data_IF_279812221104
#
_entry.id   IF_279812221104
#
_cell.length_a   1.000
_cell.length_b   1.000
_cell.length_c   1.000
_cell.angle_alpha   90.00
_cell.angle_beta   90.00
_cell.angle_gamma   90.00
#
_symmetry.space_group_name_H-M   'P 1'
#
loop_
_entity.id
_entity.type
_entity.pdbx_description
1 polymer ?
#
# COMPACT_ATOMS: atom_id res chain seq x y z
N UNK A 1 3.18 -37.61 -5.59
CA UNK A 1 1.99 -37.18 -4.81
C UNK A 1 2.59 -37.56 -3.39
N UNK A 2 3.10 -36.86 -2.56
CA UNK A 2 3.34 -36.54 -1.55
C UNK A 2 2.48 -36.15 -0.59
N UNK A 3 1.53 -36.74 0.07
CA UNK A 3 0.46 -36.09 0.90
C UNK A 3 0.96 -35.66 1.86
N UNK A 4 1.10 -34.67 2.21
CA UNK A 4 1.74 -34.10 3.44
C UNK A 4 0.83 -35.02 5.40
N UNK A 5 2.63 -35.54 6.15
CA UNK A 5 2.44 -36.47 6.81
C UNK A 5 1.15 -35.35 7.89
N UNK A 6 -0.36 -36.09 8.41
CA UNK A 6 -0.73 -34.77 9.40
C UNK A 6 -0.20 -34.83 10.30
N UNK A 7 0.69 -35.49 10.79
CA UNK A 7 1.76 -35.64 12.35
C UNK A 7 2.29 -34.21 12.39
N UNK A 8 2.78 -33.42 11.40
CA UNK A 8 4.03 -32.23 11.65
C UNK A 8 3.32 -31.20 12.25
N UNK A 9 4.67 -30.69 12.99
CA UNK A 9 4.26 -29.65 13.79
C UNK A 9 3.25 -28.28 13.14
N UNK A 10 3.88 -28.32 11.46
CA UNK A 10 3.44 -27.29 10.74
C UNK A 10 1.73 -27.61 10.42
N UNK A 11 1.49 -28.72 10.77
CA UNK A 11 -0.16 -28.56 9.95
C UNK A 11 -1.00 -28.41 11.17
N UNK A 12 -0.50 -28.27 12.79
CA UNK A 12 -1.10 -28.33 14.00
C UNK A 12 -1.15 -26.76 14.11
N UNK A 13 -0.27 -25.90 14.06
CA UNK A 13 -0.13 -24.05 13.90
C UNK A 13 -1.13 -23.77 12.98
N UNK A 14 -0.78 -24.03 11.47
CA UNK A 14 -1.93 -24.10 10.25
C UNK A 14 -3.14 -23.85 10.61
N UNK A 15 -3.68 -24.96 11.32
CA UNK A 15 -5.37 -25.53 11.40
C UNK A 15 -5.50 -24.55 13.08
N UNK A 16 -4.75 -24.41 13.66
CA UNK A 16 -4.88 -23.34 14.95
C UNK A 16 -5.26 -21.96 14.39
N UNK A 17 -4.03 -21.54 13.58
CA UNK A 17 -4.31 -20.30 13.09
C UNK A 17 -5.57 -19.96 12.04
N UNK A 18 -5.90 -20.55 11.02
CA UNK A 18 -7.01 -20.59 10.18
C UNK A 18 -8.29 -20.55 10.58
N UNK A 19 -8.41 -21.22 12.13
CA UNK A 19 -9.62 -21.89 12.89
C UNK A 19 -9.60 -20.15 13.68
N UNK A 20 -8.90 -19.81 14.03
CA UNK A 20 -8.85 -18.38 14.72
C UNK A 20 -9.14 -17.32 13.85
N UNK A 21 -8.74 -17.01 12.89
CA UNK A 21 -8.73 -16.18 11.26
C UNK A 21 -10.78 -16.53 10.99
N UNK A 22 -11.35 -17.88 10.70
CA UNK A 22 -12.37 -17.74 10.40
C UNK A 22 -13.31 -17.69 11.10
N UNK A 23 -13.20 -17.51 12.53
CA UNK A 23 -14.33 -17.10 13.98
C UNK A 23 -14.31 -16.15 14.09
N UNK A 24 -14.02 -14.98 13.09
CA UNK A 24 -14.59 -13.63 12.89
C UNK A 24 -15.61 -13.18 12.46
N UNK A 25 -16.74 -13.80 13.24
CA UNK A 25 -18.26 -13.68 12.85
C UNK A 25 -18.53 -12.18 14.09
N UNK A 26 -18.71 -10.90 13.43
CA UNK A 26 -18.95 -9.87 14.57
C UNK A 26 -20.56 -10.22 15.37
N UNK A 27 -19.82 -10.49 16.40
CA UNK A 27 -20.98 -10.33 17.62
C UNK A 27 -21.79 -8.81 17.75
N UNK A 28 -22.96 -8.98 17.90
CA UNK A 28 -23.90 -7.98 17.84
C UNK A 28 -23.98 -7.81 19.44
N UNK A 29 -23.46 -6.41 19.80
CA UNK A 29 -23.57 -5.84 21.29
C UNK A 29 -24.88 -4.83 21.34
N UNK A 30 -24.83 -4.09 22.40
CA UNK A 30 -25.75 -3.40 22.58
C UNK A 30 -25.00 -1.95 23.05
N UNK A 31 -26.06 -0.69 22.37
CA UNK A 31 -25.15 0.39 21.87
C UNK A 31 -24.55 1.07 23.12
N UNK A 32 -23.66 1.46 22.82
CA UNK A 32 -22.63 2.35 24.00
C UNK A 32 -22.80 3.66 23.87
N UNK A 33 -24.34 5.00 24.51
CA UNK A 33 -24.62 5.87 24.14
C UNK A 33 -23.08 7.29 24.38
N UNK A 34 -22.28 6.88 24.12
CA UNK A 34 -21.46 8.22 24.65
C UNK A 34 -19.55 7.92 24.33
N UNK A 35 -19.98 7.48 23.03
CA UNK A 35 -18.49 7.15 22.10
C UNK A 35 -17.80 8.11 21.77
N UNK A 36 -18.49 9.57 21.16
CA UNK A 36 -18.08 10.23 20.21
C UNK A 36 -17.13 11.27 21.25
N UNK A 37 -17.47 11.24 22.55
CA UNK A 37 -16.77 12.41 23.59
C UNK A 37 -15.48 12.03 23.84
N UNK A 38 -15.20 10.41 23.54
CA UNK A 38 -14.28 9.60 24.27
C UNK A 38 -12.66 9.71 23.24
N UNK A 39 -12.89 9.67 22.13
CA UNK A 39 -12.46 9.49 21.24
C UNK A 39 -11.86 10.82 19.92
N UNK A 40 -10.27 10.87 19.77
CA UNK A 40 -9.84 12.00 18.66
C UNK A 40 -10.39 11.70 17.40
N UNK A 41 -10.22 12.63 16.51
CA UNK A 41 -10.38 12.64 15.14
C UNK A 41 -9.42 11.72 14.23
N UNK A 42 -8.31 11.59 14.86
CA UNK A 42 -7.13 10.88 14.32
C UNK A 42 -7.63 9.43 14.59
N UNK A 43 -8.24 8.67 15.66
CA UNK A 43 -9.08 7.77 15.93
C UNK A 43 -10.05 7.27 14.92
N UNK A 44 -11.15 8.00 15.08
CA UNK A 44 -11.67 8.06 13.43
C UNK A 44 -11.52 8.56 12.20
N UNK A 45 -10.80 8.44 12.00
CA UNK A 45 -9.75 8.38 11.27
C UNK A 45 -9.36 7.34 10.93
N UNK A 46 -8.77 6.46 11.94
CA UNK A 46 -8.37 5.15 11.68
C UNK A 46 -9.60 4.33 11.20
N UNK A 47 -10.61 4.44 12.23
CA UNK A 47 -11.59 3.42 12.01
C UNK A 47 -12.43 3.48 10.77
N UNK A 48 -12.10 4.52 9.88
CA UNK A 48 -12.65 4.88 8.53
C UNK A 48 -12.17 4.37 8.06
N UNK A 49 -10.94 4.54 7.68
CA UNK A 49 -9.57 3.81 7.02
C UNK A 49 -9.51 2.31 6.93
N UNK A 50 -9.75 2.06 8.00
CA UNK A 50 -10.52 0.36 8.23
C UNK A 50 -11.79 -0.56 8.01
N UNK A 51 -12.25 0.48 7.14
CA UNK A 51 -13.65 -0.08 7.14
C UNK A 51 -14.57 -0.45 8.05
N UNK A 52 -14.20 0.05 9.61
CA UNK A 52 -14.60 -0.19 11.03
C UNK A 52 -16.33 -0.03 10.88
N UNK A 53 -16.95 1.29 10.16
CA UNK A 53 -17.89 1.63 10.03
C UNK A 53 -18.26 0.95 8.80
N UNK A 54 -18.52 0.01 7.84
CA UNK A 54 -18.63 -1.22 6.67
C UNK A 54 -18.35 -0.32 5.96
N UNK A 55 -19.02 -0.47 4.57
CA UNK A 55 -18.71 -0.25 3.32
C UNK A 55 -19.99 0.12 3.22
N UNK A 56 -21.12 0.61 3.28
CA UNK A 56 -22.56 1.12 2.88
C UNK A 56 -23.47 2.19 3.76
N UNK A 57 -23.48 3.03 3.23
CA UNK A 57 -23.58 4.76 4.30
C UNK A 57 -25.44 5.36 3.51
N UNK A 58 -25.80 5.88 4.01
CA UNK A 58 -26.97 7.08 4.10
C UNK A 58 -26.49 7.92 4.09
N UNK A 59 -26.24 8.99 2.79
CA UNK A 59 -26.32 10.31 2.98
C UNK A 59 -27.68 11.16 3.40
N UNK A 60 -26.70 12.17 4.21
CA UNK A 60 -28.17 13.63 5.23
C UNK A 60 -29.47 13.56 4.20
N UNK A 61 -29.55 13.40 2.78
CA UNK A 61 -30.40 13.70 1.99
C UNK A 61 -30.96 11.92 1.64
N UNK A 62 -30.17 10.72 2.19
CA UNK A 62 -31.84 10.03 2.05
C UNK A 62 -30.83 8.93 1.56
N UNK A 63 -30.11 9.30 -0.01
CA UNK A 63 -28.83 8.39 -0.79
C UNK A 63 -28.17 7.76 -0.57
N UNK A 64 -28.03 6.69 -1.10
CA UNK A 64 -27.49 5.01 -1.07
C UNK A 64 -26.08 5.68 -1.45
N UNK A 65 -25.13 5.70 -0.13
CA UNK A 65 -23.22 5.50 -1.04
C UNK A 65 -22.43 4.08 -0.62
N UNK A 66 -21.85 3.33 -1.45
CA UNK A 66 -21.22 2.14 -1.51
C UNK A 66 -19.97 2.54 -2.13
N UNK A 67 -19.35 2.47 -0.52
CA UNK A 67 -17.74 2.95 -0.82
C UNK A 67 -17.22 2.11 -1.97
N UNK A 68 -16.24 2.13 -2.87
CA UNK A 68 -15.69 1.02 -3.65
C UNK A 68 -14.20 1.34 -3.13
N UNK A 69 -13.70 2.43 -2.72
CA UNK A 69 -12.36 2.88 -2.00
C UNK A 69 -12.24 3.89 -1.17
N UNK A 70 -12.06 3.32 -0.22
CA UNK A 70 -11.46 4.22 1.52
C UNK A 70 -10.83 5.86 0.88
N UNK A 71 -10.28 5.27 -0.28
CA UNK A 71 -8.54 6.50 -0.42
C UNK A 71 -7.85 5.94 0.50
N UNK A 72 -6.75 6.93 0.26
CA UNK A 72 -5.40 7.06 0.86
C UNK A 72 -5.17 8.27 1.68
N UNK A 73 -5.15 7.40 3.19
CA UNK A 73 -5.02 8.53 4.73
C UNK A 73 -4.09 9.45 4.46
N UNK A 74 -3.99 10.68 4.53
CA UNK A 74 -3.24 11.72 3.98
C UNK A 74 -2.94 12.01 5.36
N UNK A 75 -1.57 12.04 5.16
CA UNK A 75 -0.46 12.69 6.76
C UNK A 75 -0.18 14.35 6.61
N UNK A 76 -0.23 14.47 5.01
CA UNK A 76 0.27 16.09 4.40
C UNK A 76 -1.30 17.15 5.11
N UNK A 77 -1.13 18.40 5.06
CA UNK A 77 -1.83 19.36 5.02
C UNK A 77 -2.87 19.15 3.82
N UNK A 78 -4.42 19.07 4.15
CA UNK A 78 -5.24 18.83 3.04
C UNK A 78 -6.16 17.68 3.34
N UNK A 79 -7.25 17.50 2.60
CA UNK A 79 -8.13 16.68 3.12
C UNK A 79 -7.42 14.99 3.72
N UNK A 80 -8.43 14.46 4.67
CA UNK A 80 -8.04 13.24 5.37
C UNK A 80 -7.52 12.20 4.43
N UNK A 81 -8.40 11.94 3.75
CA UNK A 81 -8.15 10.69 2.66
C UNK A 81 -8.47 11.65 1.32
N UNK A 82 -7.58 10.50 0.19
CA UNK A 82 -7.66 11.41 -1.26
C UNK A 82 -7.21 10.39 -1.94
N UNK A 83 -7.99 10.67 -2.79
CA UNK A 83 -8.65 9.14 -4.07
C UNK A 83 -9.50 8.65 -3.85
N UNK A 84 -10.49 8.76 -2.95
CA UNK A 84 -11.82 7.49 -2.74
C UNK A 84 -12.61 7.62 -3.86
N UNK A 85 -13.24 6.55 -4.08
CA UNK A 85 -14.44 5.99 -4.65
C UNK A 85 -15.61 5.48 -4.55
N UNK A 86 -16.50 5.92 -4.74
CA UNK A 86 -18.00 5.26 -4.70
C UNK A 86 -18.84 5.55 -5.18
N UNK A 87 -19.83 5.15 -4.88
CA UNK A 87 -21.17 4.74 -5.81
C UNK A 87 -22.46 5.25 -5.18
N UNK A 88 -23.33 6.31 -5.62
CA UNK A 88 -24.46 7.04 -4.98
C UNK A 88 -25.24 6.48 -6.09
N UNK A 89 -26.85 5.76 -5.26
CA UNK A 89 -27.99 5.09 -5.16
C UNK A 89 -27.51 3.97 -6.65
N UNK A 90 -26.28 3.49 -6.28
CA UNK A 90 -25.52 2.28 -6.98
C UNK A 90 -25.18 1.97 -8.62
N UNK A 91 -25.54 3.96 -9.26
CA UNK A 91 -25.04 4.05 -10.85
C UNK A 91 -24.24 5.04 -11.02
N UNK A 92 -24.50 5.99 -10.43
CA UNK A 92 -23.08 6.92 -10.60
C UNK A 92 -21.71 6.65 -9.39
N UNK A 93 -20.77 6.77 -10.57
CA UNK A 93 -19.07 6.98 -9.53
C UNK A 93 -18.52 8.17 -8.95
N UNK A 94 -18.48 8.52 -8.09
CA UNK A 94 -17.80 9.60 -7.82
C UNK A 94 -16.52 9.01 -7.51
N UNK A 95 -15.31 9.98 -8.33
CA UNK A 95 -13.85 9.72 -7.61
C UNK A 95 -13.36 11.43 -6.61
N UNK A 96 -12.91 11.29 -5.50
CA UNK A 96 -12.24 12.68 -5.28
C UNK A 96 -11.88 12.30 -3.70
N UNK A 97 -11.33 13.57 -3.01
CA UNK A 97 -11.46 13.00 -1.53
C UNK A 97 -12.13 12.83 -0.17
N UNK A 98 -11.88 12.84 0.48
CA UNK A 98 -12.53 12.64 1.73
C UNK A 98 -12.49 13.36 2.84
N UNK A 99 -13.20 13.87 3.39
CA UNK A 99 -13.05 14.41 4.70
C UNK A 99 -13.61 14.67 5.62
N UNK A 100 -12.98 13.92 7.23
CA UNK A 100 -13.53 13.16 8.17
C UNK A 100 -13.44 14.05 9.50
N UNK A 101 -14.50 14.85 10.18
CA UNK A 101 -14.98 16.21 10.88
C UNK A 101 -15.96 15.53 12.20
N UNK A 102 -15.41 15.97 13.40
CA UNK A 102 -15.97 15.52 14.45
C UNK A 102 -17.42 16.69 14.58
N UNK A 103 -17.35 17.60 14.23
CA UNK A 103 -18.75 18.46 14.11
C UNK A 103 -18.51 18.65 12.83
N UNK A 104 -20.68 18.94 12.40
CA UNK A 104 -20.34 19.15 10.56
C UNK A 104 -19.95 20.64 10.44
N UNK A 105 -19.71 21.36 11.71
CA UNK A 105 -19.86 22.61 11.52
C UNK A 105 -18.12 23.28 11.31
N UNK A 106 -17.08 22.04 11.46
CA UNK A 106 -15.76 22.28 11.68
C UNK A 106 -15.16 22.53 10.47
N UNK A 107 -16.26 21.74 9.11
CA UNK A 107 -15.58 22.10 7.89
C UNK A 107 -15.26 23.61 7.60
N UNK A 108 -16.14 24.51 8.30
CA UNK A 108 -15.97 25.70 8.22
C UNK A 108 -15.28 26.56 8.90
N UNK A 109 -15.06 26.51 10.33
CA UNK A 109 -14.65 26.31 11.57
C UNK A 109 -12.73 26.05 10.78
N UNK A 110 -12.33 25.06 10.77
CA UNK A 110 -11.23 24.91 10.07
C UNK A 110 -10.91 25.54 8.87
N UNK A 111 -11.74 26.46 8.00
CA UNK A 111 -11.68 27.05 6.49
C UNK A 111 -11.64 26.15 5.61
N UNK A 112 -12.12 24.89 5.13
CA UNK A 112 -11.99 23.71 4.46
C UNK A 112 -12.69 24.63 3.17
N UNK A 113 -14.10 25.57 3.69
CA UNK A 113 -14.69 25.90 2.16
C UNK A 113 -14.36 27.28 1.49
N UNK A 114 -13.07 27.82 1.86
CA UNK A 114 -12.16 29.32 1.88
C UNK A 114 -10.58 28.05 1.32
N UNK A 115 -10.45 26.98 1.55
CA UNK A 115 -9.08 26.32 0.97
C UNK A 115 -9.55 25.47 -0.35
N UNK A 116 -8.23 26.21 -1.53
CA UNK A 116 -9.07 25.60 -2.59
C UNK A 116 -7.87 23.83 -2.40
N UNK A 117 -7.13 23.45 -1.32
CA UNK A 117 -6.83 21.84 -1.29
C UNK A 117 -7.81 20.99 -1.11
N UNK A 118 -8.89 21.57 -0.63
CA UNK A 118 -10.36 20.93 -0.30
C UNK A 118 -10.99 20.50 -1.49
N UNK A 119 -11.25 21.72 -2.50
CA UNK A 119 -11.64 21.53 -3.92
C UNK A 119 -12.28 20.10 -4.55
N UNK A 120 -11.43 19.18 -4.14
CA UNK A 120 -11.17 17.53 -4.46
C UNK A 120 -12.19 17.00 -3.58
N UNK A 121 -12.55 17.41 -2.20
CA UNK A 121 -13.39 16.61 -1.64
C UNK A 121 -14.83 16.65 -2.60
N UNK A 122 -15.22 15.52 -2.26
CA UNK A 122 -16.54 14.73 -2.76
C UNK A 122 -17.35 13.87 -1.43
N UNK A 123 -17.18 13.91 -0.99
CA UNK A 123 -17.29 13.48 0.66
C UNK A 123 -16.87 14.16 1.92
N UNK A 124 -18.11 14.40 2.81
CA UNK A 124 -17.61 14.81 3.88
C UNK A 124 -18.27 14.06 4.85
N UNK A 125 -17.20 13.38 5.93
CA UNK A 125 -17.98 12.18 7.09
C UNK A 125 -18.15 13.24 8.48
N UNK A 126 -19.15 13.36 8.97
CA UNK A 126 -19.03 13.40 10.70
C UNK A 126 -19.33 13.21 11.56
N UNK A 127 -19.16 13.12 12.77
CA UNK A 127 -20.09 12.30 13.86
C UNK A 127 -21.01 12.86 14.60
N UNK A 128 -20.99 14.70 14.64
CA UNK A 128 -22.03 15.28 15.05
C UNK A 128 -23.05 16.44 14.63
N UNK A 129 -24.23 16.22 14.61
CA UNK A 129 -25.04 17.41 13.82
C UNK A 129 -24.59 18.67 14.41
N UNK A 130 -24.70 19.91 13.40
CA UNK A 130 -25.14 21.36 14.49
C UNK A 130 -26.84 21.36 14.42
N UNK A 131 -27.34 22.10 15.64
CA UNK A 131 -28.80 22.31 15.50
C UNK A 131 -29.32 23.33 14.40
N UNK A 132 -28.65 23.79 13.17
CA UNK A 132 -28.87 24.73 12.09
C UNK A 132 -28.31 23.32 11.11
N UNK A 133 -29.57 23.36 10.16
CA UNK A 133 -28.87 22.56 8.33
C UNK A 133 -27.47 23.11 8.16
N UNK A 134 -26.42 22.76 7.71
CA UNK A 134 -25.38 22.88 7.29
C UNK A 134 -24.81 21.92 5.88
N UNK A 135 -24.58 23.07 4.79
CA UNK A 135 -23.99 22.46 3.96
C UNK A 135 -22.83 22.46 3.55
N UNK A 136 -22.11 21.53 3.12
CA UNK A 136 -20.90 21.67 2.96
C UNK A 136 -20.46 21.91 1.42
N UNK A 137 -19.75 23.01 1.46
CA UNK A 137 -19.04 23.70 0.01
C UNK A 137 -17.88 23.80 -0.12
N UNK A 138 -17.55 23.94 -0.97
CA UNK A 138 -16.09 23.80 -1.61
C UNK A 138 -15.71 25.71 -1.99
N UNK A 139 -14.50 25.52 -2.03
CA UNK A 139 -14.37 27.58 -2.65
C UNK A 139 -14.67 27.80 -3.75
N UNK A 140 -15.24 26.58 -4.75
CA UNK A 140 -16.23 26.76 -6.08
C UNK A 140 -17.31 26.37 -6.28
N UNK A 141 -17.62 26.47 -5.11
CA UNK A 141 -19.45 26.61 -4.35
C UNK A 141 -20.02 25.15 -4.90
N UNK A 142 -18.81 24.00 -5.23
CA UNK A 142 -19.68 22.78 -5.64
C UNK A 142 -20.11 22.06 -4.16
N UNK A 143 -20.89 21.39 -4.15
CA UNK A 143 -21.52 20.98 -3.11
C UNK A 143 -20.51 19.44 -2.93
N UNK A 144 -20.64 18.94 -1.31
CA UNK A 144 -19.94 17.94 -1.19
C UNK A 144 -21.39 16.92 -0.32
N UNK A 145 -20.80 15.87 -0.87
CA UNK A 145 -22.23 14.86 -0.15
C UNK A 145 -21.65 14.78 1.33
N UNK A 146 -22.89 14.47 2.00
CA UNK A 146 -22.43 14.51 3.53
C UNK A 146 -22.97 12.94 4.35
N UNK A 147 -22.35 12.26 4.71
CA UNK A 147 -22.45 11.07 5.76
C UNK A 147 -22.64 11.99 7.29
N UNK A 148 -23.65 11.56 7.61
CA UNK A 148 -23.82 11.30 9.36
C UNK A 148 -23.29 9.72 10.17
N UNK A 149 -22.41 9.50 11.00
CA UNK A 149 -21.61 8.41 10.88
C UNK A 149 -22.17 7.81 12.12
N UNK A 150 -23.49 8.26 13.37
CA UNK A 150 -23.61 8.46 14.73
C UNK A 150 -24.68 7.00 14.76
N UNK A 151 -25.29 6.20 13.22
CA UNK A 151 -26.09 4.88 13.37
C UNK A 151 -24.70 4.30 13.32
N UNK A 152 -23.76 3.90 12.56
CA UNK A 152 -22.38 3.32 12.55
C UNK A 152 -21.52 3.29 13.86
N UNK A 153 -21.04 4.56 14.38
CA UNK A 153 -20.99 4.68 15.97
C UNK A 153 -21.56 3.83 16.65
N UNK A 154 -22.91 3.85 16.89
CA UNK A 154 -23.57 2.59 17.98
C UNK A 154 -23.50 1.15 17.84
N UNK A 155 -23.12 0.80 16.79
CA UNK A 155 -22.64 -0.27 16.20
C UNK A 155 -21.28 -0.88 16.87
N UNK A 156 -20.35 0.04 16.68
CA UNK A 156 -19.02 -0.02 17.36
C UNK A 156 -18.84 -0.31 18.97
N UNK A 157 -17.87 -1.34 18.92
CA UNK A 157 -17.56 -1.85 20.42
C UNK A 157 -16.55 -0.59 20.99
N UNK A 158 -16.45 -0.77 22.24
CA UNK A 158 -16.18 0.66 23.22
C UNK A 158 -14.70 1.04 22.56
N UNK A 159 -13.66 0.09 21.90
CA UNK A 159 -12.45 0.65 21.72
C UNK A 159 -12.15 0.46 20.01
N UNK A 160 -11.16 1.70 19.04
CA UNK A 160 -10.63 1.58 17.54
C UNK A 160 -9.76 0.81 18.32
N UNK A 161 -9.27 -0.62 17.07
CA UNK A 161 -8.14 -1.34 17.31
C UNK A 161 -6.68 -0.62 17.06
N UNK A 162 -6.64 0.48 16.15
CA UNK A 162 -5.56 0.53 15.66
C UNK A 162 -5.05 2.14 16.45
N UNK A 163 -5.62 2.91 16.83
CA UNK A 163 -5.21 3.87 17.86
C UNK A 163 -4.65 3.88 18.94
N UNK A 164 -4.78 2.71 19.49
CA UNK A 164 -4.58 2.74 21.09
C UNK A 164 -3.02 1.70 21.12
N UNK A 165 -1.90 2.46 20.62
CA UNK A 165 -1.05 1.74 21.60
C UNK A 165 -0.71 1.11 22.54
N UNK A 166 -0.36 0.17 23.06
CA UNK A 166 0.31 -0.58 24.15
C UNK A 166 -1.16 -1.43 24.55
N UNK A 167 -2.26 -1.56 24.11
CA UNK A 167 -3.47 -2.57 25.24
C UNK A 167 -3.35 -3.90 24.45
N UNK A 168 -2.67 -4.15 23.56
CA UNK A 168 -1.82 -5.50 23.48
C UNK A 168 -0.95 -6.21 24.82
N UNK A 169 -1.46 -7.54 25.26
CA UNK A 169 -0.96 -8.10 26.28
C UNK A 169 0.59 -8.77 25.76
N UNK A 170 1.13 -8.40 25.00
CA UNK A 170 1.97 -8.82 24.09
C UNK A 170 2.38 -10.33 24.14
N UNK A 171 1.30 -11.09 23.92
CA UNK A 171 1.13 -12.30 23.63
C UNK A 171 2.45 -13.34 23.24
N UNK A 172 3.05 -13.06 22.75
CA UNK A 172 4.69 -13.28 21.81
C UNK A 172 5.67 -13.17 23.12
N UNK A 173 5.41 -11.92 23.85
CA UNK A 173 6.76 -12.26 25.12
C UNK A 173 7.02 -12.93 25.64
N UNK A 174 6.40 -13.92 26.26
CA UNK A 174 6.56 -15.22 27.00
C UNK A 174 6.39 -16.72 26.72
N UNK A 175 6.30 -16.31 25.27
CA UNK A 175 6.45 -17.93 24.68
C UNK A 175 7.73 -18.29 24.38
N UNK A 176 7.72 -19.96 24.25
CA UNK A 176 9.63 -20.12 23.78
C UNK A 176 9.58 -19.85 22.00
N UNK A 177 11.21 -19.23 21.59
CA UNK A 177 11.39 -19.07 20.61
C UNK A 177 10.89 -19.63 19.40
N UNK A 178 11.22 -21.36 19.79
CA UNK A 178 10.31 -22.43 18.64
C UNK A 178 9.20 -22.53 18.18
N UNK A 179 8.35 -22.21 19.38
CA UNK A 179 6.55 -21.71 19.20
C UNK A 179 6.75 -20.53 18.71
N UNK A 180 7.01 -19.24 19.13
CA UNK A 180 7.62 -18.19 18.12
C UNK A 180 7.45 -17.92 16.60
N UNK A 181 8.78 -19.03 16.35
CA UNK A 181 9.17 -19.26 15.00
C UNK A 181 8.32 -19.72 14.00
N UNK A 182 7.43 -21.44 14.56
CA UNK A 182 6.90 -21.55 13.94
C UNK A 182 5.65 -21.07 13.84
N UNK A 183 5.05 -20.24 14.51
CA UNK A 183 3.84 -19.43 14.31
C UNK A 183 4.26 -18.20 13.31
N UNK A 184 5.19 -17.35 13.22
CA UNK A 184 5.60 -16.11 12.29
C UNK A 184 5.77 -16.76 10.84
N UNK A 185 6.35 -18.42 10.91
CA UNK A 185 6.66 -18.99 9.29
C UNK A 185 5.35 -19.52 9.34
N UNK A 186 4.34 -20.09 9.45
CA UNK A 186 2.95 -20.12 8.97
C UNK A 186 2.11 -19.18 8.73
N UNK A 187 2.41 -17.97 9.43
CA UNK A 187 1.84 -16.98 9.19
C UNK A 187 2.45 -16.24 7.90
N UNK A 188 3.81 -16.00 7.54
CA UNK A 188 4.38 -15.52 6.68
C UNK A 188 4.00 -16.69 5.26
N UNK A 189 4.42 -18.04 5.09
CA UNK A 189 3.78 -18.37 4.57
C UNK A 189 2.11 -18.50 3.53
N UNK A 190 1.19 -17.86 4.69
CA UNK A 190 -0.16 -17.69 4.42
C UNK A 190 -0.31 -15.94 3.45
N UNK A 191 0.97 -15.48 3.93
CA UNK A 191 0.91 -13.93 3.26
C UNK A 191 1.25 -14.08 1.87
N UNK A 192 2.38 -15.11 1.86
CA UNK A 192 3.15 -15.50 0.62
C UNK A 192 1.87 -16.00 -0.76
N UNK A 193 1.57 -17.14 -0.18
CA UNK A 193 0.15 -17.53 -0.40
C UNK A 193 -0.59 -16.57 -0.79
N UNK A 194 -1.17 -15.88 -0.18
CA UNK A 194 -2.07 -14.82 -0.60
C UNK A 194 -1.35 -13.81 -1.87
N UNK A 195 -0.14 -13.47 -2.01
CA UNK A 195 -0.03 -12.75 -3.13
C UNK A 195 -0.08 -13.23 -4.19
N UNK A 196 1.06 -14.83 -4.13
CA UNK A 196 0.78 -15.98 -5.36
C UNK A 196 -0.76 -15.72 -5.67
N UNK A 197 -1.47 -16.12 -5.23
CA UNK A 197 -3.06 -16.15 -5.43
C UNK A 197 -3.07 -14.93 -6.36
N UNK A 198 -3.07 -13.57 -5.51
CA UNK A 198 -2.99 -12.34 -5.97
C UNK A 198 -2.56 -12.12 -7.39
N UNK A 199 -1.37 -12.49 -7.84
CA UNK A 199 -0.62 -12.33 -8.91
C UNK A 199 -1.51 -13.51 -10.01
N UNK A 200 -1.62 -14.45 -9.62
CA UNK A 200 -2.19 -15.68 -10.30
C UNK A 200 -3.15 -14.98 -10.68
N UNK A 201 -4.22 -14.25 -10.48
CA UNK A 201 -5.91 -13.97 -10.86
C UNK A 201 -5.45 -12.35 -11.74
N UNK A 202 -4.50 -12.19 -11.46
CA UNK A 202 -3.75 -10.74 -12.18
C UNK A 202 -3.50 -11.75 -13.59
N UNK A 203 -2.66 -12.79 -13.62
CA UNK A 203 -2.34 -13.24 -15.07
C UNK A 203 -3.25 -14.43 -15.58
N UNK A 204 -4.20 -14.36 -14.76
CA UNK A 204 -5.43 -15.42 -15.72
C UNK A 204 -5.74 -14.03 -16.66
N UNK A 205 -6.22 -12.53 -16.07
CA UNK A 205 -6.70 -11.70 -16.78
C UNK A 205 -5.91 -10.66 -17.50
N UNK A 206 -4.73 -10.89 -17.73
CA UNK A 206 -3.50 -9.93 -18.21
C UNK A 206 -2.55 -10.62 -19.12
N UNK A 207 -2.54 -11.97 -18.61
CA UNK A 207 -1.31 -12.19 -18.59
C UNK A 207 0.01 -12.95 -17.77
N UNK A 208 0.84 -13.35 -17.86
CA UNK A 208 1.66 -14.26 -16.36
C UNK A 208 2.71 -12.03 -16.71
N UNK A 209 3.47 -12.23 -18.13
CA UNK A 209 3.97 -11.04 -17.64
C UNK A 209 4.15 -9.72 -17.99
N UNK A 210 2.54 -9.25 -17.85
CA UNK A 210 1.78 -8.23 -17.88
C UNK A 210 1.28 -7.87 -16.30
N UNK A 211 0.91 -9.18 -15.40
CA UNK A 211 0.67 -9.07 -14.15
C UNK A 211 2.12 -8.99 -13.40
N UNK A 212 3.40 -9.32 -13.93
CA UNK A 212 4.39 -9.31 -12.88
C UNK A 212 5.23 -7.84 -13.30
N UNK A 213 4.87 -7.16 -14.51
CA UNK A 213 5.15 -5.51 -14.66
C UNK A 213 4.71 -5.02 -13.77
N UNK A 214 3.04 -4.86 -13.95
CA UNK A 214 2.45 -4.42 -12.75
C UNK A 214 3.01 -4.48 -11.37
N UNK A 215 3.63 -5.59 -10.87
CA UNK A 215 3.56 -5.75 -9.26
C UNK A 215 5.03 -4.86 -9.20
N UNK A 216 5.97 -5.37 -10.49
CA UNK A 216 7.13 -4.23 -10.31
C UNK A 216 7.05 -2.92 -10.04
N UNK A 217 6.05 -2.70 -11.34
CA UNK A 217 5.61 -0.91 -11.35
C UNK A 217 5.18 -0.55 -9.57
N UNK A 218 4.51 -1.53 -9.10
CA UNK A 218 4.34 -1.13 -7.72
C UNK A 218 4.89 -1.17 -6.51
N UNK A 219 5.95 -2.57 -6.86
CA UNK A 219 6.45 -2.68 -5.32
C UNK A 219 7.47 -1.33 -5.62
N UNK A 220 8.14 -0.95 -6.80
CA UNK A 220 8.88 0.86 -7.19
C UNK A 220 8.32 1.71 -6.84
N UNK A 221 7.01 1.48 -6.95
CA UNK A 221 6.27 3.00 -6.42
C UNK A 221 6.28 3.34 -4.84
N UNK A 222 7.06 2.26 -4.12
CA UNK A 222 7.18 2.93 -2.42
C UNK A 222 6.01 2.84 -1.71
N UNK A 223 5.64 3.72 -0.44
CA UNK A 223 4.39 3.82 -0.16
C UNK A 223 3.41 5.05 -0.69
N UNK A 224 4.16 5.83 -1.03
CA UNK A 224 3.45 6.51 -1.48
C UNK A 224 3.17 6.83 -2.69
N UNK A 225 3.54 6.13 -3.71
CA UNK A 225 3.25 6.33 -4.97
C UNK A 225 2.63 4.81 -6.15
N UNK A 226 2.84 4.38 -4.85
CA UNK A 226 2.57 2.55 -5.66
C UNK A 226 0.90 2.70 -6.73
N UNK A 227 0.20 3.40 -6.55
CA UNK A 227 -1.08 3.84 -7.51
C UNK A 227 -0.42 4.34 -8.48
N UNK A 228 -0.06 5.31 -8.36
CA UNK A 228 0.75 6.17 -9.90
C UNK A 228 1.24 5.13 -10.90
N UNK A 229 1.93 4.59 -10.06
CA UNK A 229 3.21 3.01 -10.96
C UNK A 229 1.85 2.33 -11.05
N UNK A 230 1.05 1.76 -10.68
CA UNK A 230 0.08 0.75 -11.06
C UNK A 230 -0.88 1.42 -12.11
N UNK A 231 -1.31 2.74 -11.83
CA UNK A 231 -2.32 3.05 -12.90
C UNK A 231 -1.55 3.47 -14.39
N UNK A 232 -0.17 3.91 -14.15
CA UNK A 232 1.00 3.83 -15.18
C UNK A 232 1.14 2.59 -15.86
N UNK A 233 1.62 1.69 -14.99
CA UNK A 233 1.67 0.18 -15.91
C UNK A 233 0.92 -0.16 -16.43
N UNK A 234 -0.66 0.07 -16.04
CA UNK A 234 -1.95 -0.29 -16.90
C UNK A 234 -2.23 0.21 -18.24
N UNK A 235 -1.49 1.49 -18.39
CA UNK A 235 -1.44 2.45 -19.09
C UNK A 235 -0.38 1.99 -20.27
N UNK A 236 0.65 1.99 -19.94
CA UNK A 236 1.60 1.66 -20.53
C UNK A 236 2.65 -0.01 -20.34
N UNK A 237 1.52 -0.56 -20.93
CA UNK A 237 1.50 -1.58 -21.46
C UNK A 237 2.57 -2.32 -21.44
N UNK A 238 3.33 -3.88 -20.80
CA UNK A 238 4.55 -4.14 -21.07
C UNK A 238 4.93 -4.49 -22.59
N UNK A 239 3.90 -4.98 -23.42
CA UNK A 239 4.27 -5.39 -24.76
C UNK A 239 4.36 -4.06 -25.60
N UNK A 240 3.40 -2.98 -25.26
CA UNK A 240 3.55 -1.54 -26.08
C UNK A 240 5.51 -0.88 -25.55
N UNK A 241 5.69 -1.21 -24.44
CA UNK A 241 6.90 -0.39 -24.18
C UNK A 241 8.49 -1.73 -24.96
N UNK A 242 8.06 -2.76 -24.82
CA UNK A 242 8.74 -3.72 -25.54
C UNK A 242 8.70 -3.22 -27.31
N UNK A 243 7.20 -2.78 -27.93
CA UNK A 243 7.53 -2.76 -29.53
C UNK A 243 8.15 -1.52 -29.50
N UNK A 244 8.73 -0.61 -28.71
CA UNK A 244 8.93 0.44 -28.91
C UNK A 244 10.70 0.35 -28.35
N UNK A 245 11.07 -0.36 -27.93
CA UNK A 245 12.32 -0.69 -28.01
C UNK A 245 13.14 0.34 -27.07
N UNK A 246 14.24 0.97 -27.63
CA UNK A 246 14.57 2.22 -26.71
C UNK A 246 14.00 3.24 -27.04
N UNK A 247 12.78 3.73 -27.27
CA UNK A 247 11.40 4.68 -26.62
C UNK A 247 10.66 4.62 -25.76
N UNK A 248 11.17 3.15 -25.48
CA UNK A 248 10.24 2.40 -23.85
C UNK A 248 10.50 3.47 -22.79
N UNK A 249 11.62 3.95 -22.31
CA UNK A 249 12.15 5.40 -21.38
C UNK A 249 11.17 6.36 -21.21
N UNK A 250 11.38 6.43 -22.56
CA UNK A 250 10.58 8.15 -22.73
C UNK A 250 9.49 7.97 -22.86
N UNK A 251 8.60 6.60 -23.62
CA UNK A 251 7.00 6.13 -23.13
C UNK A 251 6.72 6.20 -22.02
N UNK A 252 7.78 5.56 -21.08
CA UNK A 252 7.26 5.66 -19.70
C UNK A 252 7.13 7.30 -18.73
N UNK A 253 8.05 7.70 -19.13
CA UNK A 253 8.27 9.13 -18.72
C UNK A 253 7.11 10.18 -19.55
N UNK A 254 6.71 10.24 -20.40
CA UNK A 254 6.07 11.12 -21.41
C UNK A 254 4.36 10.53 -20.30
N UNK A 255 3.78 9.55 -19.97
CA UNK A 255 2.90 8.81 -19.79
C UNK A 255 2.69 9.49 -18.29
N UNK A 256 3.99 8.93 -17.54
CA UNK A 256 4.18 9.54 -16.22
C UNK A 256 4.01 11.43 -16.62
N UNK A 257 3.65 11.78 -17.56
CA UNK A 257 3.59 13.48 -17.03
C UNK A 257 5.15 14.10 -16.67
N UNK A 258 5.97 13.16 -16.47
CA UNK A 258 7.61 14.10 -16.11
C UNK A 258 8.38 14.63 -17.44
N UNK A 259 7.53 14.82 -18.66
CA UNK A 259 7.77 15.51 -19.97
C UNK A 259 6.97 16.43 -20.27
N UNK A 260 5.83 17.08 -19.47
CA UNK A 260 4.84 17.51 -19.95
C UNK A 260 5.49 19.45 -19.12
N UNK A 261 5.85 19.43 -18.41
CA UNK A 261 6.12 21.27 -17.96
C UNK A 261 7.00 21.48 -17.87
N UNK A 262 7.57 22.82 -17.68
CA UNK A 262 8.48 23.53 -16.92
C UNK A 262 9.84 23.05 -16.47
N UNK A 263 9.76 21.64 -15.88
CA UNK A 263 11.05 21.01 -15.90
C UNK A 263 11.72 20.51 -17.30
N UNK A 264 11.54 21.20 -18.25
CA UNK A 264 12.16 20.81 -19.21
C UNK A 264 13.34 21.62 -19.64
N UNK A 265 13.27 22.63 -19.17
CA UNK A 265 14.54 23.54 -19.36
C UNK A 265 15.20 23.58 -17.64
N UNK A 266 15.27 23.27 -16.99
CA UNK A 266 15.93 22.67 -15.37
C UNK A 266 16.58 21.44 -16.06
N UNK A 267 16.16 20.33 -16.51
CA UNK A 267 16.82 19.26 -17.00
C UNK A 267 17.55 18.93 -18.14
N UNK A 268 17.36 19.87 -19.13
CA UNK A 268 18.17 20.27 -20.11
C UNK A 268 19.03 20.73 -19.76
N UNK A 269 19.63 21.69 -18.51
CA UNK A 269 20.56 22.01 -17.90
C UNK A 269 21.49 21.49 -17.75
N UNK A 270 21.25 20.49 -17.19
CA UNK A 270 21.64 19.30 -16.20
C UNK A 270 22.52 17.96 -16.91
N UNK A 271 21.98 17.66 -17.95
CA UNK A 271 22.36 16.59 -19.01
C UNK A 271 21.94 16.70 -20.25
N UNK A 272 22.23 17.63 -21.23
CA UNK A 272 21.37 18.10 -22.25
C UNK A 272 21.06 16.76 -23.15
N UNK A 273 22.18 15.74 -23.32
CA UNK A 273 21.61 15.02 -23.88
C UNK A 273 20.99 13.45 -23.90
N UNK A 274 20.90 13.69 -22.49
CA UNK A 274 20.26 12.25 -21.72
C UNK A 274 18.63 13.07 -21.93
N UNK A 275 18.41 13.89 -21.71
CA UNK A 275 17.44 14.80 -21.69
C UNK A 275 16.63 15.17 -23.45
N UNK A 276 17.66 15.38 -24.08
CA UNK A 276 17.05 15.45 -25.47
C UNK A 276 16.80 14.37 -25.98
N UNK A 277 17.54 13.26 -25.79
CA UNK A 277 16.63 11.59 -26.62
C UNK A 277 15.53 11.20 -25.45
N UNK A 278 15.24 12.06 -24.18
CA UNK A 278 13.71 11.61 -23.50
C UNK A 278 12.85 12.48 -24.50
N UNK A 279 13.49 13.65 -24.41
CA UNK A 279 12.27 14.16 -25.04
C UNK A 279 11.93 14.36 -26.66
N UNK A 280 13.01 13.99 -27.31
CA UNK A 280 12.56 13.78 -29.35
C UNK A 280 11.86 12.22 -29.25
N UNK A 281 11.98 11.59 -28.62
CA UNK A 281 11.38 10.44 -28.87
C UNK A 281 10.15 10.33 -28.49
N UNK A 282 9.99 10.86 -26.92
CA UNK A 282 8.21 11.22 -26.07
C UNK A 282 7.31 12.44 -27.16
N UNK A 283 8.17 13.33 -27.86
CA UNK A 283 7.49 14.61 -28.77
C UNK A 283 6.82 13.59 -29.84
N UNK A 284 7.41 12.83 -30.97
CA UNK A 284 6.92 11.65 -31.80
C UNK A 284 6.11 10.80 -31.13
N UNK A 285 5.74 10.44 -30.13
CA UNK A 285 5.11 9.31 -29.56
C UNK A 285 3.57 10.35 -28.63
N UNK A 286 3.83 11.63 -28.95
CA UNK A 286 3.60 12.43 -28.01
C UNK A 286 1.94 12.52 -28.25
N UNK A 287 1.62 12.59 -29.41
CA UNK A 287 0.19 12.88 -30.37
C UNK A 287 -0.94 11.38 -30.13
N UNK A 288 -0.27 10.53 -30.27
CA UNK A 288 -0.73 9.06 -30.62
C UNK A 288 -1.24 8.48 -28.79
N UNK A 289 -0.35 9.18 -27.58
CA UNK A 289 -0.68 8.50 -25.92
C UNK A 289 -0.77 9.53 -25.58
N UNK A 290 -1.25 11.02 -25.86
CA UNK A 290 -1.88 12.14 -25.14
C UNK A 290 -2.95 11.66 -24.08
N UNK A 291 -3.88 11.25 -24.54
CA UNK A 291 -5.14 10.83 -23.71
C UNK A 291 -4.90 9.69 -22.83
N UNK A 292 -3.44 8.78 -22.52
CA UNK A 292 -2.96 8.20 -21.27
C UNK A 292 -2.12 8.95 -20.89
N UNK A 293 -1.47 10.32 -20.39
CA UNK A 293 -0.95 10.77 -19.81
C UNK A 293 -1.52 11.04 -18.05
N UNK A 294 -0.55 10.84 -17.18
CA UNK A 294 -0.81 10.71 -15.91
C UNK A 294 -0.68 12.33 -15.39
N UNK A 295 -2.12 12.24 -14.91
CA UNK A 295 -1.58 13.79 -13.97
C UNK A 295 -0.67 13.80 -13.10
N UNK A 296 0.38 15.36 -13.29
CA UNK A 296 1.26 15.33 -12.23
C UNK A 296 0.47 15.50 -10.67
N UNK A 297 -0.66 16.03 -10.69
CA UNK A 297 -0.92 15.81 -8.67
C UNK A 297 -0.91 14.37 -8.10
N UNK A 298 -1.01 13.47 -9.06
CA UNK A 298 -1.19 12.06 -8.41
C UNK A 298 0.07 11.24 -8.02
N UNK A 299 1.20 12.33 -8.47
CA UNK A 299 2.63 11.70 -7.90
C UNK A 299 3.20 12.42 -6.58
N UNK A 300 3.31 11.81 -5.40
CA UNK A 300 4.22 12.19 -4.03
C UNK A 300 5.72 12.24 -4.41
N UNK A 301 6.27 13.56 -3.71
CA UNK A 301 7.50 14.23 -4.42
C UNK A 301 8.19 14.20 -3.17
N UNK A 302 7.23 15.10 -2.33
CA UNK A 302 7.55 15.64 -1.14
C UNK A 302 8.26 15.43 0.05
N UNK A 303 8.27 14.04 0.20
CA UNK A 303 8.45 13.12 1.43
C UNK A 303 9.28 11.91 1.33
N UNK A 304 9.56 12.09 -0.13
CA UNK A 304 10.07 10.63 -0.52
C UNK A 304 11.96 11.09 -0.05
N UNK A 305 12.65 9.94 0.58
CA UNK A 305 14.17 9.98 0.44
C UNK A 305 14.64 10.15 -1.11
N UNK A 306 15.47 10.77 -1.71
CA UNK A 306 16.22 10.97 -3.07
C UNK A 306 16.23 9.77 -3.44
N UNK A 307 16.58 8.66 -2.94
CA UNK A 307 16.99 7.49 -3.74
C UNK A 307 15.53 6.53 -4.03
N UNK A 308 14.81 7.06 -3.29
CA UNK A 308 13.05 6.82 -3.68
C UNK A 308 12.08 7.71 -4.79
N UNK A 309 13.05 8.72 -5.21
CA UNK A 309 12.19 9.96 -6.02
C UNK A 309 11.07 8.86 -7.29
N UNK A 310 10.17 9.55 -8.00
CA UNK A 310 9.24 8.41 -8.76
C UNK A 310 10.24 8.67 -9.64
N UNK A 311 11.20 9.54 -10.60
CA UNK A 311 11.84 9.64 -11.55
C UNK A 311 12.95 8.25 -11.46
N UNK A 312 13.85 8.83 -10.62
CA UNK A 312 14.72 7.37 -9.91
C UNK A 312 14.09 5.74 -10.34
N UNK A 313 12.54 5.55 -9.87
CA UNK A 313 11.95 4.69 -9.35
C UNK A 313 11.68 4.17 -11.24
N UNK A 314 11.25 5.36 -11.86
CA UNK A 314 10.84 4.98 -13.18
C UNK A 314 11.71 4.69 -14.05
N UNK A 315 13.21 5.35 -13.68
CA UNK A 315 14.62 4.87 -14.84
C UNK A 315 14.50 3.76 -14.30
N UNK A 316 14.47 2.71 -13.33
CA UNK A 316 14.34 1.30 -12.71
C UNK A 316 13.28 0.52 -13.49
N UNK A 317 12.45 0.72 -13.90
CA UNK A 317 10.93 0.25 -14.24
C UNK A 317 11.64 0.04 -15.78
N UNK A 318 12.26 1.29 -16.34
CA UNK A 318 12.68 1.14 -17.83
C UNK A 318 13.72 0.54 -18.04
N UNK A 319 14.61 0.47 -16.85
CA UNK A 319 16.05 -0.78 -17.49
C UNK A 319 15.54 -2.54 -16.59
N UNK A 320 14.39 -2.49 -16.07
CA UNK A 320 13.49 -3.92 -15.99
C UNK A 320 13.04 -4.72 -17.12
N UNK A 321 12.33 -3.40 -18.14
CA UNK A 321 11.67 -3.48 -19.53
C UNK A 321 12.84 -3.58 -20.28
N UNK A 322 13.64 -2.90 -20.68
CA UNK A 322 14.84 -3.43 -21.43
C UNK A 322 15.48 -4.73 -21.24
N UNK A 323 15.36 -5.37 -20.17
CA UNK A 323 16.03 -6.47 -19.71
C UNK A 323 14.60 -7.77 -19.41
N UNK A 324 13.78 -7.57 -20.06
CA UNK A 324 12.94 -8.43 -19.24
C UNK A 324 12.71 -9.59 -20.07
N UNK A 325 13.80 -10.05 -21.24
CA UNK A 325 13.98 -11.69 -21.16
C UNK A 325 14.35 -12.16 -20.45
N UNK A 326 15.56 -11.45 -19.34
CA UNK A 326 16.60 -12.47 -18.10
C UNK A 326 15.25 -12.46 -17.09
N UNK A 327 14.38 -11.72 -17.25
CA UNK A 327 13.48 -11.75 -15.86
C UNK A 327 12.57 -12.96 -16.23
N UNK A 328 12.15 -13.42 -17.26
CA UNK A 328 11.49 -14.99 -17.90
C UNK A 328 12.43 -15.96 -17.34
N UNK A 329 13.84 -15.73 -17.29
CA UNK A 329 14.72 -17.03 -17.04
C UNK A 329 14.89 -16.91 -15.64
N UNK A 330 14.77 -16.00 -15.00
CA UNK A 330 14.79 -15.85 -13.40
C UNK A 330 14.60 -17.07 -12.63
N UNK A 331 15.93 -17.71 -11.75
CA UNK A 331 16.36 -18.31 -11.08
C UNK A 331 15.94 -18.69 -9.95
N UNK A 332 15.14 -19.79 -9.79
CA UNK A 332 14.48 -20.38 -8.78
C UNK A 332 14.81 -19.66 -6.93
N UNK A 333 16.60 -19.54 -7.36
CA UNK A 333 17.41 -19.18 -6.13
C UNK A 333 17.20 -17.52 -6.04
N UNK A 334 16.86 -17.38 -5.03
CA UNK A 334 15.90 -15.90 -4.45
C UNK A 334 17.88 -15.03 -4.12
N UNK A 335 18.87 -15.83 -3.71
CA UNK A 335 19.89 -15.23 -4.08
C UNK A 335 20.28 -14.73 -5.10
N UNK A 336 20.24 -15.34 -6.11
CA UNK A 336 21.08 -15.38 -7.09
C UNK A 336 20.28 -14.10 -7.97
N UNK A 337 18.57 -13.89 -7.60
CA UNK A 337 17.62 -12.74 -8.50
C UNK A 337 18.21 -11.51 -8.03
N UNK A 338 18.45 -11.65 -6.43
CA UNK A 338 19.14 -10.51 -5.67
C UNK A 338 20.29 -10.05 -5.96
N UNK A 339 21.53 -10.54 -6.09
CA UNK A 339 22.67 -10.07 -7.18
C UNK A 339 22.03 -9.42 -8.39
N UNK A 340 21.42 -10.08 -9.21
CA UNK A 340 20.86 -9.53 -10.49
C UNK A 340 20.19 -7.92 -10.40
N UNK A 341 19.17 -8.41 -9.46
CA UNK A 341 18.75 -6.97 -9.04
C UNK A 341 19.88 -5.71 -8.64
N UNK A 342 20.50 -6.28 -7.73
CA UNK A 342 21.28 -5.07 -7.65
C UNK A 342 22.48 -4.67 -8.44
N UNK A 343 23.04 -5.89 -9.50
CA UNK A 343 23.21 -5.48 -11.01
C UNK A 343 23.41 -4.54 -11.69
N UNK A 344 21.61 -3.98 -11.92
CA UNK A 344 21.00 -3.27 -12.33
C UNK A 344 21.23 -1.99 -12.79
N UNK A 345 22.27 -1.58 -13.75
CA UNK A 345 22.65 0.10 -14.09
C UNK A 345 22.26 0.90 -14.63
N UNK A 346 21.94 2.08 -14.84
CA UNK A 346 21.45 3.06 -15.94
C UNK A 346 22.71 4.23 -15.94
N UNK A 347 23.51 4.51 -17.33
CA UNK A 347 24.28 5.47 -17.17
C UNK A 347 23.76 7.00 -16.82
N UNK A 348 22.65 7.22 -16.51
CA UNK A 348 22.15 8.75 -16.20
C UNK A 348 21.95 8.23 -14.87
N UNK A 349 20.84 6.96 -14.26
CA UNK A 349 20.42 6.86 -13.17
C UNK A 349 21.02 6.56 -12.00
N UNK A 350 22.31 5.62 -12.29
CA UNK A 350 23.41 5.60 -11.69
C UNK A 350 24.18 6.94 -11.08
N UNK A 351 23.98 8.26 -11.48
CA UNK A 351 24.34 9.26 -10.80
C UNK A 351 23.69 10.60 -10.47
N UNK A 352 22.02 10.21 -10.96
CA UNK A 352 21.26 10.87 -10.88
C UNK A 352 19.83 10.72 -9.59
N UNK A 353 19.23 11.44 -9.16
CA UNK A 353 18.64 10.91 -7.93
C UNK A 353 16.79 11.43 -8.78
N UNK A 354 17.18 12.53 -9.79
CA UNK A 354 15.89 13.42 -10.29
C UNK A 354 16.23 13.46 -11.46
N UNK A 355 15.33 14.36 -12.74
CA UNK A 355 16.03 14.64 -13.94
C UNK A 355 16.50 15.74 -13.98
N UNK A 356 16.50 16.71 -12.53
CA UNK A 356 16.86 17.95 -12.14
C UNK A 356 18.15 17.89 -11.45
N UNK A 357 18.56 16.78 -11.09
CA UNK A 357 19.78 16.88 -9.77
C UNK A 357 20.87 16.66 -10.43
N UNK A 358 21.69 17.34 -9.48
CA UNK A 358 23.28 17.49 -10.42
C UNK A 358 23.61 16.10 -10.11
N UNK A 359 24.77 15.69 -10.85
CA UNK A 359 24.89 14.41 -10.38
C UNK A 359 25.91 14.30 -9.47
N UNK A 360 25.75 12.70 -8.91
CA UNK A 360 27.06 12.38 -7.61
C UNK A 360 28.07 11.88 -7.79
N UNK A 361 28.95 12.57 -7.22
CA UNK A 361 30.48 12.66 -7.66
C UNK A 361 30.72 11.10 -7.57
N UNK A 362 29.80 9.83 -6.89
CA UNK A 362 29.99 8.59 -7.06
C UNK A 362 28.38 7.93 -7.63
N UNK A 363 28.53 6.71 -8.33
CA UNK A 363 27.34 5.94 -8.71
C UNK A 363 27.15 5.44 -7.60
N UNK A 364 25.46 5.67 -7.42
CA UNK A 364 24.31 4.83 -6.49
C UNK A 364 23.78 3.74 -7.45
N UNK A 365 23.54 2.84 -6.36
CA UNK A 365 23.15 1.54 -6.81
C UNK A 365 21.54 1.74 -7.40
N UNK A 366 20.91 1.65 -8.72
CA UNK A 366 19.52 1.31 -9.08
C UNK A 366 18.71 1.48 -8.21
N UNK A 367 18.96 -0.04 -7.34
CA UNK A 367 18.29 -0.26 -6.41
C UNK A 367 19.21 -0.58 -5.07
N UNK A 368 18.57 -0.39 -4.05
CA UNK A 368 19.28 -0.23 -2.96
C UNK A 368 18.07 -1.92 -2.21
N UNK A 369 19.56 -1.83 -1.02
CA UNK A 369 19.24 -3.87 -0.61
C UNK A 369 17.64 -3.99 -0.05
N UNK A 370 16.93 -2.78 0.34
CA UNK A 370 15.72 -2.69 0.81
C UNK A 370 14.89 -2.85 0.29
N UNK A 371 14.73 -1.98 -1.20
CA UNK A 371 14.34 -2.23 -2.04
C UNK A 371 14.15 -3.72 -3.01
N UNK A 372 15.43 -4.37 -2.82
CA UNK A 372 15.73 -6.14 -3.70
C UNK A 372 14.73 -6.38 -2.78
N UNK A 373 14.71 -6.45 -1.62
CA UNK A 373 14.25 -7.16 -0.65
C UNK A 373 12.93 -7.21 -0.82
N UNK A 374 12.10 -6.10 -0.83
CA UNK A 374 10.89 -5.85 -0.76
C UNK A 374 10.43 -6.63 -2.38
N UNK A 375 11.13 -6.24 -3.63
CA UNK A 375 10.91 -6.99 -4.69
C UNK A 375 10.98 -8.82 -4.48
N UNK A 376 11.80 -9.27 -3.72
CA UNK A 376 11.79 -10.59 -3.49
C UNK A 376 10.98 -11.27 -2.60
N UNK A 377 10.34 -10.08 -1.55
CA UNK A 377 9.14 -10.82 -0.83
C UNK A 377 7.72 -10.44 -1.73
N UNK A 378 7.93 -8.92 -2.77
CA UNK A 378 6.23 -9.44 -3.02
C UNK A 378 5.85 -9.62 -4.25
N UNK A 379 7.09 -9.60 -5.29
CA UNK A 379 7.01 -9.84 -6.66
C UNK A 379 7.94 -11.58 -6.53
N UNK A 380 8.92 -11.49 -6.23
CA UNK A 380 9.81 -12.84 -7.25
C UNK A 380 8.82 -14.25 -6.39
N UNK A 381 8.98 -13.85 -5.30
CA UNK A 381 8.94 -14.94 -4.13
C UNK A 381 7.45 -15.66 -4.59
N UNK A 382 6.36 -14.84 -4.21
CA UNK A 382 5.11 -15.33 -4.94
C UNK A 382 4.87 -15.50 -6.19
N UNK A 383 5.58 -14.98 -7.25
CA UNK A 383 5.87 -15.63 -8.82
C UNK A 383 6.08 -16.97 -8.43
N UNK A 384 7.16 -17.33 -8.02
CA UNK A 384 7.94 -18.92 -7.86
C UNK A 384 6.97 -19.59 -7.43
N UNK A 385 5.96 -19.10 -6.23
CA UNK A 385 5.24 -19.82 -5.40
C UNK A 385 3.90 -20.25 -6.39
N UNK A 386 4.04 -19.10 -7.78
CA UNK A 386 2.71 -19.28 -8.60
C UNK A 386 2.71 -20.47 -9.58
N UNK A 387 3.84 -20.15 -9.86
CA UNK A 387 4.78 -21.42 -10.94
C UNK A 387 5.64 -23.06 -10.13
N UNK A 388 5.00 -22.73 -8.50
CA UNK A 388 5.02 -24.32 -8.12
C UNK A 388 6.93 -24.32 -8.28
N UNK A 389 7.60 -23.36 -8.11
CA UNK A 389 8.92 -23.32 -8.29
C UNK A 389 9.88 -22.94 -6.66
N UNK A 390 9.30 -22.57 -6.11
CA UNK A 390 9.65 -21.79 -5.27
C UNK A 390 10.48 -22.71 -3.83
N UNK A 391 11.58 -22.04 -3.81
CA UNK A 391 12.46 -22.38 -2.50
C UNK A 391 12.18 -21.76 -1.21
N UNK A 392 11.58 -22.64 -0.50
CA UNK A 392 10.97 -21.79 1.18
C UNK A 392 12.26 -21.85 1.71
N UNK A 393 12.97 -22.70 1.62
CA UNK A 393 14.60 -22.25 2.22
C UNK A 393 15.47 -21.39 1.83
N UNK A 394 15.57 -20.85 0.66
CA UNK A 394 16.24 -19.96 0.29
C UNK A 394 15.28 -18.64 0.59
N UNK A 395 14.08 -18.24 0.59
CA UNK A 395 13.39 -17.60 1.55
C UNK A 395 13.30 -16.81 2.73
N UNK A 396 13.91 -18.41 3.22
CA UNK A 396 13.94 -18.35 4.97
C UNK A 396 15.60 -17.41 5.08
N UNK A 397 16.56 -17.75 4.10
CA UNK A 397 17.68 -17.25 4.29
C UNK A 397 17.99 -15.64 4.33
N UNK A 398 17.04 -14.97 3.54
CA UNK A 398 17.34 -13.51 3.18
C UNK A 398 16.94 -12.53 4.34
N UNK A 399 18.02 -11.61 4.92
CA UNK A 399 17.71 -11.19 5.95
C UNK A 399 17.59 -9.85 5.29
N UNK A 400 16.57 -9.44 6.40
CA UNK A 400 16.36 -8.07 6.33
C UNK A 400 16.09 -7.01 7.72
N UNK A 401 16.63 -5.81 7.21
CA UNK A 401 16.85 -4.54 8.04
C UNK A 401 15.48 -4.26 8.96
N UNK A 402 15.02 -3.79 10.04
CA UNK A 402 13.89 -3.66 11.20
C UNK A 402 13.60 -1.56 10.33
N UNK A 403 13.64 -1.49 9.51
CA UNK A 403 13.31 -0.41 9.10
C UNK A 403 11.96 -0.24 9.01
N UNK A 404 10.97 -0.47 8.59
CA UNK A 404 9.86 -0.39 8.74
C UNK A 404 8.28 -0.06 9.81
N UNK A 405 8.18 1.26 9.84
CA UNK A 405 7.36 1.60 11.39
C UNK A 405 6.46 1.36 11.54
N UNK A 406 5.72 0.26 10.63
CA UNK A 406 4.11 -0.80 10.70
C UNK A 406 5.46 -1.70 11.63
N UNK A 407 6.26 -2.39 11.17
CA UNK A 407 6.71 -3.51 11.99
C UNK A 407 7.06 -3.28 13.14
N UNK A 408 7.67 -2.05 13.51
CA UNK A 408 8.28 -1.24 14.80
C UNK A 408 6.59 -1.68 16.04
N UNK A 409 5.23 -1.18 15.48
CA UNK A 409 4.29 -1.26 15.97
C UNK A 409 3.52 -2.26 16.09
N UNK A 410 3.87 -3.17 15.16
CA UNK A 410 3.98 -4.83 15.37
C UNK A 410 4.94 -5.29 16.60
N UNK A 411 5.64 -5.39 16.67
CA UNK A 411 6.79 -5.82 17.49
C UNK A 411 6.38 -5.36 19.21
N UNK A 412 6.28 -3.99 19.29
CA UNK A 412 5.94 -3.33 20.45
C UNK A 412 4.26 -4.10 20.70
N UNK A 413 3.44 -4.11 20.06
CA UNK A 413 2.41 -4.93 20.39
C UNK A 413 2.45 -6.51 20.76
N UNK A 414 2.96 -7.37 19.83
CA UNK A 414 3.09 -8.50 20.00
C UNK A 414 4.04 -9.64 21.23
N UNK A 415 5.29 -8.49 21.30
CA UNK A 415 6.38 -8.62 21.96
C UNK A 415 6.47 -7.66 23.22
N UNK A 416 5.44 -6.74 23.38
CA UNK A 416 5.48 -5.58 24.62
C UNK A 416 7.25 -5.02 24.66
N UNK A 417 7.47 -4.68 25.44
CA UNK A 417 8.88 -3.80 25.48
C UNK A 417 10.09 -4.59 25.78
N UNK A 418 10.17 -5.79 25.28
CA UNK A 418 11.43 -6.37 25.26
C UNK A 418 12.15 -6.80 24.16
N UNK A 419 13.42 -7.40 24.27
CA UNK A 419 14.52 -6.90 23.26
C UNK A 419 14.07 -8.40 22.24
N UNK A 420 13.54 -9.02 22.63
CA UNK A 420 13.20 -10.47 21.75
C UNK A 420 12.98 -9.85 20.47
N UNK A 421 11.52 -9.12 20.28
CA UNK A 421 11.32 -8.62 18.92
C UNK A 421 12.43 -8.97 18.06
N UNK A 422 13.59 -8.29 18.47
CA UNK A 422 14.87 -8.11 17.48
C UNK A 422 15.01 -9.92 17.02
N UNK A 423 15.00 -10.91 17.98
CA UNK A 423 14.97 -12.29 16.96
C UNK A 423 14.44 -12.37 16.65
N UNK A 424 13.40 -12.15 16.05
CA UNK A 424 12.51 -12.61 15.17
C UNK A 424 12.19 -11.57 14.75
N UNK A 425 12.81 -10.86 13.84
CA UNK A 425 13.06 -9.59 13.07
C UNK A 425 14.11 -9.91 11.90
N UNK A 426 15.01 -10.38 12.30
CA UNK A 426 16.87 -10.71 11.25
C UNK A 426 16.50 -11.12 9.80
N UNK A 427 15.23 -11.85 10.17
CA UNK A 427 14.80 -12.19 8.02
C UNK A 427 13.96 -11.93 7.97
N UNK A 428 13.78 -11.97 6.75
CA UNK A 428 12.45 -11.10 5.50
C UNK A 428 11.22 -12.00 6.04
N UNK A 429 10.95 -13.41 6.08
CA UNK A 429 9.83 -13.89 6.36
C UNK A 429 9.45 -13.95 7.41
N UNK A 430 10.37 -13.49 8.63
CA UNK A 430 9.90 -13.07 10.02
C UNK A 430 9.01 -11.81 9.74
N UNK A 431 9.62 -10.81 9.23
CA UNK A 431 8.89 -9.89 9.01
C UNK A 431 7.54 -9.83 8.23
N UNK A 432 7.72 -10.41 7.02
CA UNK A 432 6.07 -10.83 6.69
C UNK A 432 5.12 -11.40 6.92
N UNK A 433 5.73 -12.46 8.09
CA UNK A 433 4.87 -13.46 9.35
C UNK A 433 4.32 -12.19 10.22
N UNK A 434 4.65 -11.44 10.94
CA UNK A 434 4.23 -10.57 11.77
C UNK A 434 3.48 -9.73 11.28
N UNK A 435 4.01 -9.32 10.12
CA UNK A 435 2.74 -8.01 9.19
C UNK A 435 1.73 -9.24 8.70
N UNK A 436 1.50 -10.35 8.61
CA UNK A 436 0.28 -10.91 7.93
C UNK A 436 -0.36 -11.41 9.88
N UNK A 437 0.01 -11.42 10.75
CA UNK A 437 -0.55 -11.64 11.99
C UNK A 437 -0.70 -9.73 12.59
N UNK A 438 -0.44 -8.99 12.33
CA UNK A 438 -1.30 -7.94 12.32
C UNK A 438 -2.14 -7.57 11.64
N UNK A 439 -2.25 -8.03 10.19
CA UNK A 439 -3.31 -7.53 9.43
C UNK A 439 -4.41 -8.60 9.86
N UNK A 440 -4.02 -9.84 10.10
CA UNK A 440 -5.66 -10.77 10.60
C UNK A 440 -6.20 -10.34 11.48
N UNK A 441 -5.05 -10.22 12.92
CA UNK A 441 -5.86 -9.64 13.90
C UNK A 441 -5.90 -8.39 14.80
N UNK A 442 -4.89 -7.50 13.74
CA UNK A 442 -5.17 -6.32 14.69
C UNK A 442 -5.94 -4.96 13.41
N UNK A 443 -5.83 -5.28 12.12
CA UNK A 443 -6.82 -4.48 10.93
C UNK A 443 -7.70 -5.00 10.61
N UNK A 444 -7.59 -6.89 10.21
CA UNK A 444 -9.01 -7.06 9.74
C UNK A 444 -10.37 -7.47 10.99
N UNK A 445 -9.61 -6.93 12.16
CA UNK A 445 -10.68 -7.80 13.53
C UNK A 445 -10.91 -6.37 13.88
N UNK A 446 -12.45 -6.08 13.64
CA UNK A 446 -12.73 -5.07 14.40
C UNK A 446 -13.18 -4.79 15.96
N UNK A 447 -13.21 -5.75 16.70
CA UNK A 447 -12.79 -5.83 18.43
C UNK A 447 -11.45 -5.61 18.69
N UNK A 448 -11.88 -4.95 19.28
CA UNK A 448 -10.93 -4.07 20.69
C UNK A 448 -9.46 -5.44 21.12
N UNK A 449 -8.44 -4.50 21.46
CA UNK A 449 -7.41 -5.86 21.82
C UNK A 449 -7.78 -6.56 22.91
N UNK A 450 -8.48 -6.33 23.67
CA UNK A 450 -9.02 -6.70 24.85
C UNK A 450 -10.36 -8.45 24.70
N UNK A 451 -10.88 -8.38 23.69
CA UNK A 451 -11.41 -9.27 22.89
C UNK A 451 -10.94 -10.43 21.67
N UNK A 452 -9.06 -9.74 21.59
CA UNK A 452 -8.54 -10.43 20.41
C UNK A 452 -8.50 -11.85 20.39
N UNK A 453 -8.86 -12.95 20.07
CA UNK A 453 -8.29 -13.95 20.06
C UNK A 453 -7.04 -14.56 20.02
N UNK A 454 -6.36 -13.71 19.20
CA UNK A 454 -4.63 -14.30 19.21
C UNK A 454 -3.92 -14.53 19.88
N UNK A 455 -3.99 -14.02 21.49
CA UNK A 455 -3.35 -14.20 22.46
C UNK A 455 -4.30 -15.55 23.44
N UNK A 456 -5.55 -16.16 23.14
CA UNK A 456 -6.06 -17.41 23.48
C UNK A 456 -5.56 -18.72 22.39
N UNK A 457 -5.16 -18.07 21.32
CA UNK A 457 -4.81 -19.33 20.18
C UNK A 457 -3.78 -19.37 20.57
N UNK A 458 -2.28 -18.67 20.75
CA UNK A 458 -1.34 -18.65 21.23
C UNK A 458 -0.86 -19.47 22.70
N UNK A 459 -2.29 -19.30 23.70
CA UNK A 459 -1.81 -20.07 24.82
C UNK A 459 -2.03 -21.49 24.48
N UNK A 460 -3.14 -22.11 23.35
CA UNK A 460 -3.07 -23.36 23.26
C UNK A 460 -1.87 -23.87 22.49
N UNK A 461 -1.11 -23.05 21.81
CA UNK A 461 0.22 -23.85 20.68
C UNK A 461 1.40 -24.21 22.05
#
# INVERSE_FOLDING_TARGET
>A
MNTPDPKSPSSSYESAYQQACTRLTPVLHEPAGHLAEKWTELEWQAMWYSGAFGTTFRTVSGSLVEIVQFGFWNREPGPDFVHASFRLDGEKLFEGDVELDIHVADWDRHGHSQNPAFDRVVLHLFLRKSPASHFTRTTMNKEVIQIHLQSEIDLLEDQPPIAHQGRCCAPLGRLPARTIDSLIETAARIRMQKKADQLQRSATAHGMDEALFQAFAVALGYKLNKIPFLALAQRAKLQLLRDHGIAAESLLFGLAGFLEDGTINRAAAIDPDYWRRLWEHWWQLRSQFAHLILRHDLWRFGTTRPSNHPHRRLGALAELVRRWKEIRLISPRLEEVGQWLSGLSHSFWDHHFTLTSRATSRPIHLLGQTRINEILANVIHPMLLARNEADWDSYKSIRAELSNRRLMIVCKRLFGETDRAREHTRFLYQQQGLLQIFEDFCLADATNCAACRFPEMVAKL
#
